data_IF_442376644857
#
_entry.id   IF_442376644857
#
_cell.length_a   1.000
_cell.length_b   1.000
_cell.length_c   1.000
_cell.angle_alpha   90.00
_cell.angle_beta   90.00
_cell.angle_gamma   90.00
#
_symmetry.space_group_name_H-M   'P 1'
#
loop_
_entity.id
_entity.type
_entity.pdbx_description
1 polymer ?
#
# COMPACT_ATOMS: atom_id res chain seq x y z
N UNK A 1 13.14 1.66 0.75
CA UNK A 1 12.25 2.17 1.50
C UNK A 1 10.28 1.04 0.81
N UNK A 2 10.09 0.74 1.57
CA UNK A 2 8.90 -0.11 1.37
C UNK A 2 7.47 1.09 2.11
N UNK A 3 6.42 1.29 1.20
CA UNK A 3 5.64 2.05 1.49
C UNK A 3 4.45 1.20 2.07
N UNK A 4 3.92 -0.21 0.97
CA UNK A 4 2.84 -0.78 1.81
C UNK A 4 4.09 -2.43 1.84
N UNK A 5 4.12 -2.76 3.00
CA UNK A 5 4.82 -4.30 2.45
C UNK A 5 5.27 -4.36 4.23
N UNK A 6 6.53 -5.52 3.98
CA UNK A 6 6.92 -5.53 5.51
C UNK A 6 8.80 -5.01 5.14
N UNK A 7 9.69 -4.59 6.11
CA UNK A 7 10.89 -4.43 5.76
C UNK A 7 11.39 -4.58 7.48
N UNK A 8 12.61 -5.32 7.75
CA UNK A 8 12.62 -6.12 8.69
C UNK A 8 11.69 -6.17 10.15
N UNK A 9 11.21 -5.93 10.76
CA UNK A 9 10.36 -6.17 12.09
C UNK A 9 9.18 -5.09 11.51
N UNK A 10 9.16 -4.10 10.97
CA UNK A 10 8.19 -3.06 11.06
C UNK A 10 7.22 -3.48 9.20
N UNK A 11 5.95 -3.78 9.32
CA UNK A 11 5.09 -3.94 8.97
C UNK A 11 4.06 -2.88 8.19
N UNK A 12 4.54 -2.38 7.46
CA UNK A 12 3.00 -1.26 6.58
C UNK A 12 2.00 -1.69 5.53
N UNK A 13 0.52 -1.73 6.04
CA UNK A 13 -0.19 -2.57 5.17
C UNK A 13 -0.98 -1.22 4.48
N UNK A 14 -2.15 -1.86 3.28
CA UNK A 14 -3.00 -0.89 3.00
C UNK A 14 -4.08 -0.30 4.08
N UNK A 15 -4.48 -1.29 4.87
CA UNK A 15 -5.08 -0.31 5.55
C UNK A 15 -4.68 0.50 6.87
N UNK A 16 -3.30 0.33 7.18
CA UNK A 16 -2.76 1.34 8.01
C UNK A 16 -2.88 2.69 7.17
N UNK A 17 -2.87 2.97 5.63
CA UNK A 17 -2.93 3.70 5.17
C UNK A 17 -4.40 4.39 4.98
N UNK A 18 -5.39 3.28 4.80
CA UNK A 18 -6.55 3.73 4.87
C UNK A 18 -7.04 4.47 6.18
N UNK A 19 -6.47 3.55 7.15
CA UNK A 19 -7.20 4.08 8.89
C UNK A 19 -6.49 5.35 9.18
N UNK A 20 -5.43 6.33 8.26
CA UNK A 20 -4.70 7.65 8.08
C UNK A 20 -5.30 8.27 7.30
N UNK A 21 -6.45 7.80 6.17
CA UNK A 21 -7.31 8.55 5.63
C UNK A 21 -8.51 8.94 5.49
N UNK A 22 -9.05 8.22 6.80
CA UNK A 22 -10.59 7.89 6.67
C UNK A 22 -11.39 7.12 5.20
N UNK A 23 -10.62 6.30 4.92
CA UNK A 23 -11.39 5.73 3.87
C UNK A 23 -10.85 3.81 4.20
N UNK A 24 -11.12 3.11 2.50
CA UNK A 24 -10.70 1.63 3.25
C UNK A 24 -9.49 1.02 2.40
N UNK A 25 -8.82 0.15 2.90
CA UNK A 25 -7.67 -0.42 1.80
C UNK A 25 -7.74 -0.88 0.52
N UNK A 26 -8.80 -1.04 -0.04
CA UNK A 26 -9.44 -0.94 -1.83
C UNK A 26 -9.43 0.02 -2.36
N UNK A 27 -9.45 1.56 -2.04
CA UNK A 27 -9.27 2.56 -2.29
C UNK A 27 -7.76 2.78 -2.75
N UNK A 28 -6.97 2.38 -1.24
CA UNK A 28 -5.57 2.94 -1.44
C UNK A 28 -4.63 1.52 -2.56
N UNK A 29 -5.01 0.55 -2.81
CA UNK A 29 -5.15 -0.49 -3.95
C UNK A 29 -5.27 -0.24 -5.25
N UNK A 30 -6.44 0.30 -5.59
CA UNK A 30 -7.21 0.76 -6.57
C UNK A 30 -6.57 2.35 -7.05
N UNK A 31 -6.26 2.94 -5.66
CA UNK A 31 -5.70 4.42 -6.01
C UNK A 31 -4.05 4.40 -7.02
N UNK A 32 -3.54 3.25 -6.86
CA UNK A 32 -1.97 2.91 -7.03
C UNK A 32 -2.07 3.30 -8.82
N UNK A 33 -1.68 4.24 -9.25
CA UNK A 33 -1.68 4.73 -10.68
C UNK A 33 -1.21 3.92 -10.91
N UNK A 34 -1.49 3.62 -12.75
CA UNK A 34 -0.96 3.06 -13.93
C UNK A 34 0.61 3.12 -13.91
N UNK A 35 1.25 4.39 -13.78
CA UNK A 35 2.62 4.53 -13.84
C UNK A 35 3.51 3.91 -13.23
N UNK A 36 3.01 3.31 -12.11
CA UNK A 36 3.66 2.45 -11.56
C UNK A 36 3.80 1.04 -11.86
N UNK A 37 4.71 0.75 -12.44
CA UNK A 37 5.19 -0.56 -12.85
C UNK A 37 4.80 -1.81 -12.21
N UNK A 38 4.28 -2.48 -12.58
CA UNK A 38 4.12 -4.29 -11.63
C UNK A 38 4.93 -5.03 -12.15
N UNK A 39 5.56 -5.57 -11.36
CA UNK A 39 6.75 -6.51 -11.42
C UNK A 39 5.95 -7.88 -10.62
N UNK A 40 5.80 -8.90 -11.69
CA UNK A 40 5.73 -10.44 -11.16
C UNK A 40 6.68 -11.17 -10.97
N UNK A 41 6.69 -12.45 -9.81
CA UNK A 41 7.89 -13.65 -9.87
C UNK A 41 7.45 -14.77 -9.97
#
# INVERSE_FOLDING_TARGET
VVLIGKQGEHTVTADDWADALGTIGYEIVCGISPRIFRRYS
#
